data_IF_971331348781
#
_entry.id   IF_971331348781
#
_cell.length_a   1.000
_cell.length_b   1.000
_cell.length_c   1.000
_cell.angle_alpha   90.00
_cell.angle_beta   90.00
_cell.angle_gamma   90.00
#
_symmetry.space_group_name_H-M   'P 1'
#
loop_
_entity.id
_entity.type
_entity.pdbx_description
1 polymer ?
#
# COMPACT_ATOMS: atom_id res chain seq x y z
N UNK A 1 37.26 -7.92 2.36
CA UNK A 1 36.45 -8.02 3.82
C UNK A 1 34.90 -7.59 2.88
N UNK A 2 34.27 -8.69 2.20
CA UNK A 2 33.19 -9.02 1.88
C UNK A 2 31.92 -8.97 3.00
N UNK A 3 31.13 -8.42 2.83
CA UNK A 3 29.79 -8.34 3.84
C UNK A 3 28.78 -8.91 3.23
N UNK A 4 28.40 -10.21 3.93
CA UNK A 4 27.43 -10.90 3.03
C UNK A 4 26.08 -10.39 2.99
N UNK A 5 25.54 -10.08 1.66
CA UNK A 5 24.48 -9.71 1.70
C UNK A 5 23.25 -9.96 2.50
N UNK A 6 22.68 -9.49 3.43
CA UNK A 6 21.82 -10.25 4.31
C UNK A 6 20.49 -10.25 3.45
N UNK A 7 19.99 -11.63 3.18
CA UNK A 7 19.16 -12.06 2.34
C UNK A 7 17.82 -11.37 3.38
N UNK A 8 17.30 -10.04 2.44
CA UNK A 8 16.13 -9.74 2.96
C UNK A 8 15.01 -11.01 2.61
N UNK A 9 14.17 -11.27 3.96
CA UNK A 9 13.06 -12.07 4.25
C UNK A 9 12.09 -11.25 3.53
N UNK A 10 11.74 -11.59 1.91
CA UNK A 10 10.32 -11.35 1.60
C UNK A 10 9.12 -11.67 2.19
N UNK A 11 8.32 -10.98 3.14
CA UNK A 11 7.68 -11.65 3.92
C UNK A 11 6.33 -10.69 3.81
N UNK A 12 5.20 -11.36 2.78
CA UNK A 12 3.99 -10.97 2.93
C UNK A 12 2.97 -10.83 3.93
N UNK A 13 2.48 -9.80 4.66
CA UNK A 13 2.20 -9.56 5.22
C UNK A 13 0.44 -9.40 5.08
N UNK A 14 -0.92 -9.32 5.65
CA UNK A 14 -1.96 -9.00 5.26
C UNK A 14 -2.67 -7.75 6.57
N UNK A 15 -2.81 -6.98 5.53
CA UNK A 15 -2.81 -5.59 7.24
C UNK A 15 -4.26 -4.97 6.64
N UNK A 16 -4.85 -4.47 7.48
CA UNK A 16 -6.66 -3.72 7.28
C UNK A 16 -6.00 -2.88 6.69
N UNK A 17 -6.80 -1.67 6.09
CA UNK A 17 -6.59 -0.50 6.00
C UNK A 17 -6.57 0.46 7.10
N UNK A 18 -7.43 0.02 8.35
CA UNK A 18 -7.19 0.69 9.64
C UNK A 18 -5.74 0.81 9.99
N UNK A 19 -4.83 -0.78 10.02
CA UNK A 19 -3.66 -0.61 10.22
C UNK A 19 -2.88 0.18 9.49
N UNK A 20 -3.04 0.56 8.25
CA UNK A 20 -1.74 1.45 7.55
C UNK A 20 -1.89 3.00 8.10
N UNK A 21 -3.02 3.43 9.19
CA UNK A 21 -3.10 4.77 9.76
C UNK A 21 -1.99 4.64 10.64
N UNK A 22 -1.64 3.67 11.23
CA UNK A 22 -0.62 3.71 12.38
C UNK A 22 0.89 3.46 12.47
N UNK A 23 0.88 3.56 10.75
CA UNK A 23 2.10 3.02 10.08
C UNK A 23 2.76 4.23 9.43
N UNK A 24 4.09 4.08 9.74
CA UNK A 24 5.07 5.60 9.10
C UNK A 24 5.67 5.08 7.96
N UNK A 25 4.71 5.64 6.51
CA UNK A 25 5.65 5.69 5.15
C UNK A 25 6.52 6.91 4.92
N UNK A 26 7.43 6.50 4.04
CA UNK A 26 8.33 6.68 3.69
C UNK A 26 8.75 6.64 1.95
N UNK A 27 8.36 7.87 1.22
CA UNK A 27 8.03 8.09 -0.13
C UNK A 27 9.43 8.31 -0.80
N UNK A 28 10.93 7.24 -1.44
CA UNK A 28 11.48 7.99 -2.11
C UNK A 28 11.73 9.34 -2.57
N UNK A 29 12.86 9.98 -2.86
CA UNK A 29 13.31 11.03 -3.84
C UNK A 29 12.88 10.72 -5.06
N UNK A 30 13.54 9.48 -5.16
CA UNK A 30 13.41 8.69 -7.03
C UNK A 30 12.07 8.41 -7.48
N UNK A 31 10.87 8.09 -6.59
CA UNK A 31 9.89 7.99 -7.14
C UNK A 31 9.22 8.94 -7.79
N UNK A 32 8.26 9.56 -8.22
CA UNK A 32 7.60 10.11 -9.29
C UNK A 32 6.24 10.88 -8.28
N UNK A 33 6.30 12.49 -8.59
CA UNK A 33 4.79 12.28 -7.43
C UNK A 33 3.47 12.05 -8.49
N UNK A 34 2.48 12.27 -7.27
CA UNK A 34 1.32 11.54 -7.47
C UNK A 34 0.95 12.03 -9.04
N UNK A 35 0.21 11.39 -9.77
CA UNK A 35 -0.25 11.45 -11.01
C UNK A 35 -1.49 10.53 -11.24
N UNK A 36 -2.45 9.82 -10.16
CA UNK A 36 -3.42 9.26 -10.09
C UNK A 36 -4.35 10.39 -11.03
N UNK A 37 -5.22 10.15 -12.35
CA UNK A 37 -6.46 10.89 -12.31
C UNK A 37 -7.81 10.47 -11.32
N UNK A 38 -8.22 11.13 -11.95
CA UNK A 38 -10.31 10.86 -11.48
C UNK A 38 -10.51 9.42 -11.78
N UNK A 39 -10.00 9.37 -13.26
CA UNK A 39 -10.48 7.89 -13.71
C UNK A 39 -9.81 6.97 -12.56
N UNK A 40 -8.66 6.81 -12.29
CA UNK A 40 -8.11 5.64 -11.94
C UNK A 40 -8.62 5.99 -10.01
N UNK A 41 -8.47 6.70 -9.62
CA UNK A 41 -9.09 7.03 -7.99
C UNK A 41 -10.82 6.24 -8.07
N UNK A 42 -11.86 6.49 -9.21
CA UNK A 42 -13.08 6.43 -9.57
C UNK A 42 -12.41 4.46 -9.76
N UNK A 43 -11.96 3.89 -10.57
CA UNK A 43 -11.64 2.63 -11.00
C UNK A 43 -11.09 2.17 -9.43
N UNK A 44 -10.16 2.59 -8.57
CA UNK A 44 -10.28 2.08 -7.38
C UNK A 44 -11.16 1.93 -6.60
N UNK A 45 -12.58 2.83 -6.31
CA UNK A 45 -13.01 2.73 -5.24
C UNK A 45 -14.57 1.88 -6.03
N UNK A 46 -14.87 1.97 -7.20
CA UNK A 46 -15.50 1.02 -7.93
C UNK A 46 -15.20 -0.90 -7.94
N UNK A 47 -13.65 -0.80 -7.58
CA UNK A 47 -13.02 -2.16 -7.39
C UNK A 47 -13.57 -2.38 -5.66
N UNK A 48 -13.10 -1.51 -4.49
CA UNK A 48 -13.80 -1.49 -3.40
C UNK A 48 -15.16 -1.74 -3.29
N UNK A 49 -15.67 -1.05 -4.04
CA UNK A 49 -17.32 -1.01 -3.82
C UNK A 49 -17.85 -2.60 -4.04
N UNK A 50 -17.36 -2.63 -5.45
CA UNK A 50 -17.68 -4.29 -5.79
C UNK A 50 -17.54 -5.39 -5.19
N UNK A 51 -15.69 -5.31 -4.26
CA UNK A 51 -15.76 -6.54 -3.26
C UNK A 51 -16.39 -6.10 -2.32
N UNK A 52 -17.22 -5.35 -1.63
CA UNK A 52 -17.70 -5.03 -0.35
C UNK A 52 -19.71 -5.82 -0.60
N UNK A 53 -19.45 -6.00 -1.95
CA UNK A 53 -21.42 -5.86 -2.55
C UNK A 53 -21.35 -7.61 -2.64
N UNK A 54 -20.03 -7.76 -3.26
CA UNK A 54 -20.21 -9.07 -4.22
C UNK A 54 -19.75 -10.25 -2.90
N UNK A 55 -18.80 -9.81 -1.65
CA UNK A 55 -18.19 -10.51 -0.81
C UNK A 55 -19.03 -11.40 0.53
N UNK A 56 -18.39 -12.83 0.48
CA UNK A 56 -19.03 -13.74 1.17
C UNK A 56 -18.66 -12.86 2.66
N UNK A 57 -19.62 -13.02 4.14
CA UNK A 57 -19.30 -12.37 5.39
C UNK A 57 -17.84 -13.26 5.30
N UNK A 58 -17.21 -12.44 5.84
CA UNK A 58 -15.56 -13.33 6.38
C UNK A 58 -14.64 -12.98 5.44
N UNK A 59 -15.36 -12.90 4.07
CA UNK A 59 -14.43 -12.45 2.93
C UNK A 59 -12.84 -11.14 3.24
N UNK A 60 -11.52 -11.84 2.72
CA UNK A 60 -10.86 -10.30 2.88
C UNK A 60 -10.06 -10.26 1.46
N UNK A 61 -10.55 -8.65 1.07
CA UNK A 61 -9.90 -8.37 0.03
C UNK A 61 -8.13 -7.90 0.01
N UNK A 62 -7.80 -8.12 -1.13
CA UNK A 62 -6.45 -7.11 -1.31
C UNK A 62 -6.46 -6.38 -2.63
N UNK A 63 -6.62 -4.99 -2.14
CA UNK A 63 -6.86 -4.05 -3.14
C UNK A 63 -5.62 -4.05 -4.33
N UNK A 64 -4.29 -4.72 -3.83
CA UNK A 64 -3.63 -5.25 -4.41
C UNK A 64 -2.09 -5.29 -3.88
N UNK A 65 -0.94 -5.68 -3.71
CA UNK A 65 0.39 -5.69 -2.71
C UNK A 65 0.88 -4.46 -2.97
N UNK A 66 1.58 -3.86 -1.93
CA UNK A 66 2.06 -3.42 -2.02
C UNK A 66 3.52 -3.34 -1.45
N UNK A 67 5.01 -3.20 -1.74
CA UNK A 67 5.70 -3.64 -1.81
C UNK A 67 6.60 -2.50 -1.23
N UNK A 68 7.26 -3.08 0.21
CA UNK A 68 8.05 -1.79 1.11
C UNK A 68 9.02 -2.97 1.56
N UNK A 69 9.93 -1.45 2.21
CA UNK A 69 11.35 -2.08 2.42
C UNK A 69 11.07 -1.39 4.46
N UNK A 70 11.51 -2.19 5.42
CA UNK A 70 11.66 -1.31 6.73
C UNK A 70 13.44 -0.76 6.47
N UNK A 71 13.03 0.53 6.92
CA UNK A 71 14.07 1.74 6.56
C UNK A 71 14.13 1.95 8.77
N UNK A 72 14.27 1.47 9.65
CA UNK A 72 14.25 1.76 11.08
C UNK A 72 13.08 1.53 11.30
N UNK A 73 12.48 3.08 12.20
CA UNK A 73 11.30 2.75 12.17
C UNK A 73 10.16 3.38 11.44
N UNK A 74 10.81 3.47 10.10
CA UNK A 74 9.55 3.46 8.82
C UNK A 74 9.64 2.50 7.58
N UNK A 75 8.76 2.38 6.68
CA UNK A 75 8.26 1.59 5.46
C UNK A 75 8.97 2.77 4.53
N UNK A 76 9.94 2.04 4.18
CA UNK A 76 10.23 3.03 2.31
C UNK A 76 9.11 2.14 1.16
N UNK A 77 8.77 3.19 0.84
CA UNK A 77 7.51 2.25 -0.54
C UNK A 77 8.46 2.19 -1.75
N UNK A 78 8.44 0.87 -2.11
CA UNK A 78 8.93 0.86 -3.73
C UNK A 78 8.15 0.79 -4.80
N UNK A 79 7.22 -0.32 -4.10
CA UNK A 79 5.94 -0.01 -5.42
C UNK A 79 4.29 0.30 -4.51
N UNK A 80 3.64 0.83 -5.43
CA UNK A 80 2.42 0.73 -4.94
C UNK A 80 2.06 2.34 -4.18
N UNK A 81 2.60 3.07 -4.51
CA UNK A 81 2.86 4.37 -3.88
C UNK A 81 1.70 5.08 -4.37
N UNK A 82 0.92 5.70 -5.78
CA UNK A 82 -0.24 5.77 -5.87
C UNK A 82 -1.73 5.08 -5.20
N UNK A 83 -1.49 4.11 -5.07
CA UNK A 83 -2.72 3.24 -4.22
C UNK A 83 -2.87 3.60 -3.19
N UNK A 84 -0.90 3.52 -2.12
CA UNK A 84 -1.00 3.86 -0.92
C UNK A 84 -1.36 5.25 -0.69
N UNK A 85 -1.18 6.39 -1.43
CA UNK A 85 -1.24 7.60 -1.67
C UNK A 85 -2.68 7.93 -1.12
N UNK A 86 -3.58 7.48 -2.39
CA UNK A 86 -5.09 7.45 -2.54
C UNK A 86 -5.70 7.08 -1.51
N UNK A 87 -5.36 5.96 -0.72
CA UNK A 87 -6.00 5.61 0.55
C UNK A 87 -5.79 6.06 1.29
N UNK A 88 -4.76 6.74 1.79
CA UNK A 88 -4.48 7.66 2.57
C UNK A 88 -5.29 9.04 2.87
N UNK A 89 -5.54 9.61 1.37
CA UNK A 89 -6.00 10.77 1.26
C UNK A 89 -7.57 10.38 1.72
N UNK A 90 -8.50 9.56 1.17
CA UNK A 90 -9.23 8.43 0.97
C UNK A 90 -9.80 8.66 3.21
N UNK A 91 -8.94 7.80 3.69
CA UNK A 91 -8.80 7.81 5.21
C UNK A 91 -8.82 8.99 5.98
N UNK A 92 -8.38 10.23 5.59
CA UNK A 92 -7.78 11.40 6.33
C UNK A 92 -9.02 12.43 6.29
N UNK A 93 -9.82 12.43 5.28
CA UNK A 93 -10.97 12.86 4.51
C UNK A 93 -12.34 12.77 5.23
#
# INVERSE_FOLDING_TARGET
MSTPAQAAENTIGLKGIVDLIDLNFLVPQYQRGYRWTKTQVIELLEDLLHFKESAPPNTFYCLQPVLVKRRGDQWEVIDGQQRLTTIYILAVV
#
